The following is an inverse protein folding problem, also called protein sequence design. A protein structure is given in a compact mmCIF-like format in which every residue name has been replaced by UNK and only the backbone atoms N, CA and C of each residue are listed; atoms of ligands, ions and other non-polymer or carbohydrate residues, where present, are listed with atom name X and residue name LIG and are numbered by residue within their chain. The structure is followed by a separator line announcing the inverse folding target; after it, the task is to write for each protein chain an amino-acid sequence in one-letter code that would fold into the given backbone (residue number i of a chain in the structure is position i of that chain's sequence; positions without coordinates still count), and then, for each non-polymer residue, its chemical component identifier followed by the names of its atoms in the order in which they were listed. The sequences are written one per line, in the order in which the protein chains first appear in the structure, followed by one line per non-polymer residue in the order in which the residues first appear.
data_IF_074379053697
#
_entry.id   IF_074379053697
#
_cell.length_a   1.000
_cell.length_b   1.000
_cell.length_c   1.000
_cell.angle_alpha   90.00
_cell.angle_beta   90.00
_cell.angle_gamma   90.00
#
_symmetry.space_group_name_H-M   'P 1'
#
loop_
_entity.id
_entity.type
_entity.pdbx_description
1 polymer ?
#
# COMPACT_ATOMS: atom_id res chain seq x y z
N UNK A 1 6.57 -15.43 -3.24
CA UNK A 1 5.77 -15.65 -2.17
C UNK A 1 6.11 -16.23 -1.10
N UNK A 2 7.07 -15.93 0.19
CA UNK A 2 7.24 -16.96 1.42
C UNK A 2 6.10 -15.63 2.51
N UNK A 3 5.20 -16.72 3.38
CA UNK A 3 4.47 -16.22 4.09
C UNK A 3 5.26 -16.21 6.00
N UNK A 4 4.72 -15.05 6.74
CA UNK A 4 5.53 -14.78 7.72
C UNK A 4 5.33 -16.07 8.62
N UNK A 5 4.44 -16.70 8.31
CA UNK A 5 3.91 -18.00 8.84
C UNK A 5 5.31 -19.08 8.99
N UNK A 6 5.61 -19.22 7.70
CA UNK A 6 6.76 -19.95 7.44
C UNK A 6 7.79 -19.28 7.93
N UNK A 7 8.28 -17.91 8.11
CA UNK A 7 9.85 -17.47 8.92
C UNK A 7 9.18 -18.71 10.64
N UNK A 8 8.02 -18.47 11.28
CA UNK A 8 7.56 -18.42 12.50
C UNK A 8 8.01 -20.21 12.74
N UNK A 9 7.33 -20.85 11.66
CA UNK A 9 7.83 -22.40 11.42
C UNK A 9 9.28 -22.76 11.20
N UNK A 10 9.89 -21.97 10.34
CA UNK A 10 11.13 -22.85 10.36
C UNK A 10 11.88 -22.25 11.53
N UNK A 11 11.64 -20.90 11.65
CA UNK A 11 13.15 -20.06 12.46
C UNK A 11 12.86 -19.91 13.67
N UNK A 12 11.39 -19.04 14.33
CA UNK A 12 11.22 -18.82 15.79
C UNK A 12 11.01 -20.47 16.54
N UNK A 13 9.98 -20.73 15.48
CA UNK A 13 9.23 -22.06 16.57
C UNK A 13 10.24 -23.03 17.04
N UNK A 14 11.39 -23.13 16.35
CA UNK A 14 12.45 -24.34 16.64
C UNK A 14 13.47 -23.24 17.70
N UNK A 15 14.10 -22.46 17.55
CA UNK A 15 14.06 -21.32 18.73
C UNK A 15 13.99 -21.56 19.56
N UNK A 16 12.98 -21.11 19.78
CA UNK A 16 11.78 -20.78 21.05
C UNK A 16 11.61 -22.18 21.91
N UNK A 17 11.01 -23.48 20.77
CA UNK A 17 10.89 -24.91 21.46
C UNK A 17 12.49 -25.39 22.33
N UNK A 18 13.23 -24.83 21.57
CA UNK A 18 14.67 -25.58 21.88
C UNK A 18 15.17 -24.85 23.19
N UNK A 19 14.95 -23.28 23.62
CA UNK A 19 15.03 -23.12 24.90
C UNK A 19 14.63 -23.07 25.52
N UNK A 20 13.05 -23.29 25.89
CA UNK A 20 12.54 -23.50 26.73
C UNK A 20 12.01 -25.43 26.94
N UNK A 21 12.45 -25.99 26.01
CA UNK A 21 13.22 -27.69 26.59
C UNK A 21 14.11 -27.10 26.68
N UNK A 22 15.31 -26.68 27.04
CA UNK A 22 16.42 -26.51 27.70
C UNK A 22 16.32 -26.20 29.39
N UNK A 23 15.23 -24.83 29.09
CA UNK A 23 15.10 -24.63 30.88
C UNK A 23 14.18 -25.14 31.62
N UNK A 24 13.04 -26.21 31.08
CA UNK A 24 12.35 -27.19 31.39
C UNK A 24 13.20 -28.74 32.09
N UNK A 25 14.20 -29.10 31.05
CA UNK A 25 15.21 -29.70 31.66
C UNK A 25 16.45 -29.44 32.74
N UNK A 26 16.59 -28.31 32.50
CA UNK A 26 17.42 -27.57 33.83
C UNK A 26 16.91 -27.43 35.18
N UNK A 27 15.58 -27.37 34.92
CA UNK A 27 14.75 -27.36 36.65
C UNK A 27 13.98 -28.98 36.62
N UNK A 28 14.85 -29.86 36.18
CA UNK A 28 14.46 -31.47 36.88
C UNK A 28 13.48 -31.75 35.67
N UNK A 29 12.70 -31.69 34.67
CA UNK A 29 11.45 -32.54 34.00
C UNK A 29 12.48 -33.66 33.16
N UNK A 30 11.79 -34.48 32.88
CA UNK A 30 12.27 -35.27 32.23
C UNK A 30 12.21 -35.43 30.97
N UNK A 31 12.56 -36.11 30.01
CA UNK A 31 12.50 -35.84 28.51
C UNK A 31 10.76 -35.86 27.92
N UNK A 32 10.24 -37.00 28.55
CA UNK A 32 8.84 -37.27 28.14
C UNK A 32 8.04 -36.29 28.98
N UNK A 33 7.62 -35.69 29.86
CA UNK A 33 7.09 -34.88 30.43
C UNK A 33 7.61 -33.22 30.01
N UNK A 34 8.28 -32.97 29.58
CA UNK A 34 8.81 -31.95 28.11
C UNK A 34 8.13 -32.20 27.03
N UNK A 35 8.42 -33.36 26.38
CA UNK A 35 7.74 -33.85 25.09
C UNK A 35 6.21 -33.25 25.26
N UNK A 36 5.17 -33.68 26.69
CA UNK A 36 4.07 -33.68 26.88
C UNK A 36 3.48 -32.34 27.00
N UNK A 37 4.78 -31.57 27.93
CA UNK A 37 4.60 -29.66 28.35
C UNK A 37 4.22 -29.07 26.18
N UNK A 38 5.52 -29.27 25.16
CA UNK A 38 5.56 -28.62 24.53
C UNK A 38 4.78 -29.34 23.19
N UNK A 39 4.15 -30.37 23.53
CA UNK A 39 3.65 -30.90 22.42
C UNK A 39 4.05 -31.69 21.61
N UNK A 40 5.01 -32.24 21.30
CA UNK A 40 5.95 -32.64 20.47
C UNK A 40 6.28 -33.93 20.72
N UNK A 41 7.01 -34.52 19.93
CA UNK A 41 7.74 -36.23 20.07
C UNK A 41 8.78 -35.69 21.51
N UNK A 42 9.32 -36.76 22.27
CA UNK A 42 10.46 -37.34 22.62
C UNK A 42 11.95 -37.39 21.89
N UNK A 43 11.54 -37.48 20.87
CA UNK A 43 12.86 -37.50 20.05
C UNK A 43 13.42 -35.88 19.52
N UNK A 44 12.28 -35.13 19.25
CA UNK A 44 12.21 -33.87 19.06
C UNK A 44 13.00 -33.15 20.04
N UNK A 45 12.23 -33.68 21.46
CA UNK A 45 12.84 -33.11 22.29
C UNK A 45 14.53 -33.37 22.92
N UNK A 46 14.56 -34.70 22.39
CA UNK A 46 15.72 -35.41 22.23
C UNK A 46 17.04 -34.46 21.55
N UNK A 47 17.31 -34.19 20.25
CA UNK A 47 17.36 -33.10 19.34
C UNK A 47 17.73 -31.88 19.99
N UNK A 48 16.81 -30.97 20.37
CA UNK A 48 16.89 -29.83 20.89
C UNK A 48 17.96 -29.65 22.01
N UNK A 49 17.89 -30.85 22.85
CA UNK A 49 18.55 -30.55 24.29
C UNK A 49 20.07 -31.30 23.71
N UNK A 50 20.40 -31.56 22.77
CA UNK A 50 22.00 -32.29 21.83
C UNK A 50 22.81 -30.92 21.13
N UNK A 51 21.37 -29.84 21.49
CA UNK A 51 21.82 -28.33 20.45
C UNK A 51 21.42 -28.76 18.64
N UNK A 52 21.09 -29.94 17.85
CA UNK A 52 20.52 -30.49 16.83
C UNK A 52 19.84 -29.57 16.03
N UNK A 53 19.25 -28.51 16.44
CA UNK A 53 18.52 -27.47 15.97
C UNK A 53 19.21 -26.79 15.91
N UNK A 54 19.42 -25.75 14.43
CA UNK A 54 19.68 -24.62 14.37
C UNK A 54 18.54 -23.48 15.40
N UNK A 55 19.31 -22.53 16.19
CA UNK A 55 18.74 -21.52 16.57
C UNK A 55 19.37 -19.94 16.08
N UNK A 56 18.12 -19.33 15.85
CA UNK A 56 18.94 -17.94 15.50
C UNK A 56 18.97 -17.03 16.13
N UNK A 57 20.54 -16.17 16.41
CA UNK A 57 20.98 -15.09 17.00
C UNK A 57 19.94 -14.35 17.73
N UNK A 58 18.81 -13.71 16.74
CA UNK A 58 17.72 -12.71 16.71
C UNK A 58 17.29 -12.94 17.62
N UNK A 59 16.46 -14.04 17.73
CA UNK A 59 15.50 -14.26 18.94
C UNK A 59 16.04 -15.16 19.71
N UNK A 60 17.41 -15.49 20.45
CA UNK A 60 18.18 -15.84 21.55
C UNK A 60 18.34 -15.25 22.19
N UNK A 61 18.99 -13.91 21.27
CA UNK A 61 19.21 -12.43 21.58
C UNK A 61 18.18 -11.32 22.46
N UNK A 62 17.17 -12.15 21.83
CA UNK A 62 15.85 -11.16 22.08
C UNK A 62 15.12 -11.38 24.03
N UNK A 63 15.33 -10.29 24.69
CA UNK A 63 15.30 -10.14 26.26
C UNK A 63 13.58 -11.04 26.01
N UNK A 64 12.72 -9.97 25.18
CA UNK A 64 11.27 -10.79 25.38
C UNK A 64 10.95 -12.05 25.48
N UNK A 65 12.11 -12.71 24.22
CA UNK A 65 11.55 -14.03 24.20
C UNK A 65 12.11 -14.78 25.19
N UNK A 66 13.70 -14.26 26.03
CA UNK A 66 13.91 -15.19 26.94
C UNK A 66 13.00 -14.79 27.93
N UNK A 67 12.65 -14.22 28.43
CA UNK A 67 11.80 -13.55 29.74
C UNK A 67 10.03 -14.44 29.04
N UNK A 68 9.81 -14.86 28.62
CA UNK A 68 8.56 -15.74 27.96
C UNK A 68 9.18 -17.03 28.37
N UNK A 69 10.15 -17.50 27.77
CA UNK A 69 10.68 -18.92 28.15
C UNK A 69 10.82 -18.90 29.69
N UNK A 70 11.96 -18.05 30.49
CA UNK A 70 11.88 -17.88 31.43
C UNK A 70 10.23 -18.13 32.57
N UNK A 71 9.01 -17.66 31.99
CA UNK A 71 8.06 -17.60 32.69
C UNK A 71 6.98 -18.52 32.64
N UNK A 72 7.53 -19.04 31.34
CA UNK A 72 6.30 -20.62 31.15
C UNK A 72 7.16 -21.93 31.42
N UNK A 73 8.26 -21.39 31.57
CA UNK A 73 9.27 -22.31 32.46
C UNK A 73 8.89 -22.74 34.00
N UNK A 74 8.51 -21.83 34.74
CA UNK A 74 8.51 -21.64 35.93
C UNK A 74 7.44 -21.68 36.05
N UNK A 75 5.82 -21.72 35.25
CA UNK A 75 4.42 -21.82 35.05
C UNK A 75 4.49 -23.18 35.23
N UNK A 76 4.85 -24.19 33.99
CA UNK A 76 5.09 -24.91 33.62
C UNK A 76 5.50 -26.31 34.87
N UNK A 77 6.44 -26.02 35.03
CA UNK A 77 6.93 -26.45 36.94
C UNK A 77 6.37 -26.65 37.76
N UNK A 78 5.92 -25.59 38.05
CA UNK A 78 5.13 -25.52 39.50
C UNK A 78 3.97 -25.41 39.16
N UNK A 79 3.08 -26.15 37.62
CA UNK A 79 2.01 -26.16 37.61
C UNK A 79 0.95 -25.09 37.63
N UNK A 80 1.82 -23.77 37.72
CA UNK A 80 1.30 -22.34 37.91
C UNK A 80 -0.13 -21.53 36.61
N UNK A 81 0.69 -22.96 35.44
CA UNK A 81 0.66 -22.61 33.97
C UNK A 81 -0.14 -23.64 33.65
N UNK A 82 -0.83 -23.98 32.56
CA UNK A 82 -1.40 -24.85 31.39
C UNK A 82 -0.23 -24.71 30.03
N UNK A 83 -0.43 -25.76 28.98
CA UNK A 83 0.14 -25.83 28.23
C UNK A 83 -0.87 -25.28 26.91
N UNK A 84 -1.72 -24.65 27.39
CA UNK A 84 -2.55 -23.80 26.35
C UNK A 84 -2.44 -22.45 26.68
N UNK A 85 -2.03 -21.87 27.95
CA UNK A 85 -1.78 -20.57 28.54
C UNK A 85 -0.71 -20.68 28.06
N UNK A 86 0.13 -21.23 27.96
CA UNK A 86 1.46 -21.13 27.79
C UNK A 86 1.95 -21.13 25.97
N UNK A 87 1.04 -21.27 25.11
CA UNK A 87 0.72 -21.53 23.85
C UNK A 87 -0.11 -19.67 23.36
N UNK A 88 -1.15 -19.87 24.24
CA UNK A 88 -1.17 -18.21 24.49
C UNK A 88 -0.41 -16.99 24.19
N UNK A 89 0.74 -17.28 25.18
CA UNK A 89 1.51 -16.26 25.51
C UNK A 89 2.30 -16.13 24.56
N UNK A 90 2.99 -17.42 23.81
CA UNK A 90 4.42 -17.74 22.77
C UNK A 90 3.23 -16.85 21.22
N UNK A 91 2.19 -17.48 21.18
CA UNK A 91 1.35 -16.89 20.46
C UNK A 91 1.26 -14.93 20.37
N UNK A 92 0.80 -14.76 21.45
CA UNK A 92 0.52 -13.28 21.50
C UNK A 92 2.37 -12.63 21.74
N UNK A 93 3.26 -12.68 21.51
CA UNK A 93 4.75 -12.65 21.65
C UNK A 93 4.76 -12.28 20.13
N UNK A 94 4.47 -14.19 19.57
CA UNK A 94 4.83 -13.74 17.90
C UNK A 94 3.86 -12.76 17.18
N UNK A 95 2.59 -12.84 17.53
CA UNK A 95 2.07 -11.12 16.98
C UNK A 95 3.16 -9.76 17.31
N UNK A 96 3.51 -9.83 18.31
CA UNK A 96 4.02 -8.82 18.71
C UNK A 96 5.48 -8.59 17.36
N UNK A 97 5.99 -9.18 17.64
CA UNK A 97 7.34 -9.63 16.85
C UNK A 97 7.14 -9.33 15.61
N UNK A 98 6.29 -9.69 14.58
CA UNK A 98 4.98 -9.40 13.36
C UNK A 98 4.83 -8.17 13.20
N UNK A 99 4.78 -7.42 13.95
CA UNK A 99 4.09 -6.11 14.15
C UNK A 99 5.34 -5.36 13.97
N UNK A 100 6.20 -4.74 13.10
CA UNK A 100 7.26 -3.94 12.51
C UNK A 100 9.04 -4.02 13.54
N UNK A 101 8.91 -5.19 14.28
CA UNK A 101 9.69 -5.82 14.31
C UNK A 101 10.45 -7.32 14.02
N UNK A 102 11.63 -7.84 15.14
CA UNK A 102 12.17 -8.75 14.04
C UNK A 102 11.65 -10.55 13.69
N UNK A 103 10.70 -10.38 13.49
CA UNK A 103 9.87 -11.43 12.93
C UNK A 103 9.62 -10.52 11.64
N UNK A 104 8.98 -9.41 11.13
CA UNK A 104 9.30 -8.79 10.38
C UNK A 104 10.08 -8.51 9.14
N UNK A 105 11.01 -8.09 10.13
CA UNK A 105 12.64 -7.86 9.72
C UNK A 105 12.85 -8.98 9.25
N UNK A 106 13.07 -10.08 9.15
CA UNK A 106 13.31 -11.28 8.71
C UNK A 106 12.35 -11.89 8.08
N UNK A 107 11.41 -11.28 7.77
CA UNK A 107 10.24 -11.58 6.87
C UNK A 107 10.78 -11.03 5.16
N UNK A 108 10.89 -9.11 5.97
CA UNK A 108 11.56 -8.58 4.60
C UNK A 108 12.52 -9.19 4.30
N UNK A 109 13.78 -9.16 4.71
CA UNK A 109 14.69 -10.47 4.09
C UNK A 109 14.55 -11.51 3.44
N UNK A 110 13.34 -12.34 3.20
CA UNK A 110 12.99 -13.58 3.01
C UNK A 110 12.03 -12.96 1.48
N UNK A 111 11.56 -11.68 1.77
CA UNK A 111 10.45 -11.15 0.61
C UNK A 111 11.62 -9.34 0.70
N UNK A 112 11.96 -9.23 -0.25
CA UNK A 112 12.89 -8.13 -0.47
C UNK A 112 12.14 -6.56 -1.05
N UNK A 113 10.88 -7.20 -1.27
CA UNK A 113 9.53 -5.75 -1.99
C UNK A 113 8.65 -5.37 -0.65
N UNK A 114 9.18 -6.12 0.21
CA UNK A 114 8.25 -5.39 1.66
C UNK A 114 9.01 -4.58 1.92
N UNK A 115 10.51 -4.31 2.33
CA UNK A 115 11.23 -2.79 2.83
C UNK A 115 10.99 -2.11 1.56
N UNK A 116 10.08 -1.72 0.62
CA UNK A 116 9.53 -0.74 0.13
C UNK A 116 8.44 0.37 1.08
N UNK A 117 7.71 -0.62 1.82
CA UNK A 117 6.50 -0.23 2.65
C UNK A 117 6.59 0.51 3.78
N UNK A 118 8.20 0.12 4.47
CA UNK A 118 8.32 0.80 5.74
C UNK A 118 8.43 -0.03 6.86
N UNK A 119 8.95 0.20 7.75
CA UNK A 119 9.37 -0.66 9.19
C UNK A 119 8.34 -0.69 10.23
N UNK A 120 7.02 -0.28 10.20
CA UNK A 120 5.74 -0.36 10.83
C UNK A 120 4.84 -1.56 10.18
N UNK A 121 5.28 -1.90 9.06
CA UNK A 121 4.28 -3.02 8.55
C UNK A 121 4.04 -4.18 8.90
N UNK A 122 2.66 -4.02 9.18
CA UNK A 122 1.75 -5.47 9.72
C UNK A 122 1.15 -5.99 8.38
N UNK A 123 1.71 -6.94 8.12
CA UNK A 123 1.00 -7.68 6.94
C UNK A 123 -0.47 -8.13 7.40
N UNK A 124 -0.67 -8.73 8.52
CA UNK A 124 -2.12 -8.62 8.51
C UNK A 124 -3.00 -7.32 8.86
N UNK A 125 -2.41 -6.28 8.98
CA UNK A 125 -3.81 -4.91 8.85
C UNK A 125 -3.97 -4.98 7.75
N UNK A 126 -5.67 -5.18 7.57
CA UNK A 126 -6.75 -5.38 6.78
C UNK A 126 -6.32 -3.37 5.65
N UNK A 127 -6.09 -2.59 6.66
CA UNK A 127 -5.99 -1.44 6.02
C UNK A 127 -4.68 -0.75 6.57
N UNK A 128 -3.27 -1.48 6.09
CA UNK A 128 -2.03 -1.32 6.17
C UNK A 128 -1.85 -0.21 4.64
N UNK A 129 -0.89 0.31 5.12
CA UNK A 129 -0.47 1.34 4.02
C UNK A 129 -0.16 0.16 2.79
N UNK A 130 0.42 -0.54 2.42
CA UNK A 130 0.57 -1.77 1.35
C UNK A 130 -0.22 -2.14 0.76
N UNK A 131 -1.84 -2.65 1.33
CA UNK A 131 -3.06 -2.96 0.72
C UNK A 131 -3.33 -1.35 0.16
N UNK A 132 -3.59 -0.46 0.66
CA UNK A 132 -3.93 0.66 0.32
C UNK A 132 -3.11 1.64 -1.35
N UNK A 133 -1.77 1.29 -1.00
CA UNK A 133 -1.21 1.71 -2.07
C UNK A 133 -1.02 0.73 -3.29
N UNK A 134 -1.24 -0.77 -3.31
CA UNK A 134 -1.54 -1.40 -4.11
C UNK A 134 -3.05 -1.40 -4.88
N UNK A 135 -4.28 -1.15 -3.93
CA UNK A 135 -5.03 -0.80 -4.44
C UNK A 135 -5.31 0.10 -5.55
N UNK A 136 -4.34 1.40 -4.82
CA UNK A 136 -3.99 3.00 -5.70
C UNK A 136 -3.46 2.54 -7.24
N UNK A 137 -2.50 1.90 -6.92
CA UNK A 137 -1.71 1.02 -8.32
C UNK A 137 -2.42 0.40 -9.05
N UNK A 138 -3.25 -1.09 -8.61
CA UNK A 138 -3.80 -1.41 -9.40
C UNK A 138 -4.95 -0.87 -10.44
N UNK A 139 -5.88 0.22 -9.36
CA UNK A 139 -7.20 0.83 -10.11
C UNK A 139 -6.52 1.62 -11.07
N UNK A 140 -5.24 2.77 -10.83
CA UNK A 140 -4.31 3.26 -12.02
C UNK A 140 -4.26 2.27 -13.12
N UNK A 141 -3.59 1.19 -13.16
CA UNK A 141 -3.35 0.48 -13.92
C UNK A 141 -4.56 -0.15 -14.93
N UNK A 142 -5.57 -0.56 -14.09
CA UNK A 142 -7.29 -0.89 -15.17
C UNK A 142 -7.22 0.65 -16.19
N UNK A 143 -7.18 1.72 -15.37
CA UNK A 143 -7.88 2.91 -15.99
C UNK A 143 -7.26 2.85 -17.24
N UNK A 144 -5.51 2.75 -17.19
CA UNK A 144 -4.64 2.99 -18.13
C UNK A 144 -4.78 1.85 -19.17
N UNK A 145 -5.13 0.98 -18.93
CA UNK A 145 -5.36 0.07 -19.74
C UNK A 145 -7.06 0.59 -20.66
N UNK A 146 -7.83 1.03 -19.95
CA UNK A 146 -8.59 1.62 -20.54
C UNK A 146 -9.06 2.48 -21.23
N UNK A 147 -8.20 3.72 -20.99
CA UNK A 147 -7.58 4.39 -22.07
C UNK A 147 -6.70 4.62 -23.22
N UNK A 148 -5.63 3.24 -23.13
CA UNK A 148 -5.41 2.67 -24.33
C UNK A 148 -6.45 2.47 -25.36
N UNK A 149 -7.02 1.24 -24.48
CA UNK A 149 -7.92 0.15 -25.19
C UNK A 149 -9.50 1.42 -25.80
N UNK A 150 -9.47 2.81 -25.26
CA UNK A 150 -10.51 3.60 -26.02
C UNK A 150 -10.21 4.47 -27.16
N UNK A 151 -11.20 4.07 -27.98
CA UNK A 151 -10.62 4.72 -29.39
C UNK A 151 -10.62 6.60 -29.64
N UNK A 152 -10.30 7.07 -29.98
CA UNK A 152 -9.74 8.03 -30.51
C UNK A 152 -9.19 8.84 -28.96
N UNK A 153 -9.13 8.52 -27.86
CA UNK A 153 -8.19 8.66 -26.76
C UNK A 153 -7.06 9.69 -27.07
N UNK A 154 -6.48 9.14 -28.10
CA UNK A 154 -5.12 9.58 -28.45
C UNK A 154 -5.44 10.84 -28.72
N UNK A 155 -6.43 11.49 -30.08
CA UNK A 155 -6.52 12.73 -30.03
C UNK A 155 -7.17 13.50 -28.68
N UNK A 156 -6.95 13.07 -27.86
CA UNK A 156 -7.28 14.20 -26.14
C UNK A 156 -6.15 14.45 -26.02
N UNK A 157 -5.25 13.60 -26.21
CA UNK A 157 -3.89 14.11 -25.49
C UNK A 157 -2.64 15.90 -25.77
N UNK A 158 -2.68 16.27 -24.95
CA UNK A 158 -2.42 17.63 -24.99
C UNK A 158 -0.73 17.81 -25.29
N UNK A 159 0.04 18.90 -26.04
CA UNK A 159 1.62 18.61 -26.22
C UNK A 159 2.20 18.55 -25.09
N UNK A 160 1.61 18.69 -23.74
CA UNK A 160 2.60 18.76 -22.52
C UNK A 160 2.23 17.41 -22.19
N UNK A 161 1.51 16.35 -22.77
CA UNK A 161 1.05 14.65 -22.32
C UNK A 161 0.09 14.78 -20.91
N UNK A 162 -0.89 13.81 -21.16
CA UNK A 162 -1.80 13.74 -20.19
C UNK A 162 -1.36 12.62 -19.42
N UNK A 163 -1.63 12.88 -17.61
CA UNK A 163 -1.83 11.82 -16.98
C UNK A 163 -2.97 11.60 -16.21
N UNK A 164 -3.07 9.87 -16.06
CA UNK A 164 -4.12 10.05 -15.12
C UNK A 164 -3.63 9.81 -13.87
N UNK A 165 -4.44 10.12 -12.60
CA UNK A 165 -3.61 10.27 -11.04
C UNK A 165 -4.70 9.58 -10.22
N UNK A 166 -4.10 8.67 -9.37
CA UNK A 166 -4.80 8.37 -8.18
C UNK A 166 -4.26 8.60 -6.63
N UNK A 167 -4.72 9.00 -5.94
CA UNK A 167 -4.48 9.28 -4.91
C UNK A 167 -4.83 8.18 -3.81
N UNK A 168 -4.26 8.36 -2.19
CA UNK A 168 -5.01 7.54 -0.71
C UNK A 168 -6.04 8.02 -0.63
N UNK A 169 -6.90 7.34 0.07
CA UNK A 169 -7.95 7.91 0.61
C UNK A 169 -7.77 9.06 1.87
N UNK A 170 -6.75 9.26 2.12
CA UNK A 170 -6.28 10.27 3.22
C UNK A 170 -5.44 11.09 2.54
N UNK A 171 -5.37 10.84 1.57
CA UNK A 171 -3.70 11.83 0.57
C UNK A 171 -3.80 12.96 1.35
N UNK A 172 -2.74 13.66 1.63
CA UNK A 172 -2.19 15.13 1.53
C UNK A 172 -1.41 15.77 1.32
N UNK A 173 -0.74 14.96 0.31
CA UNK A 173 0.55 15.43 -0.23
C UNK A 173 0.61 14.77 -1.67
N UNK A 174 1.97 15.19 -2.74
CA UNK A 174 2.43 14.22 -3.75
C UNK A 174 2.56 13.03 -3.83
N UNK A 175 3.18 12.87 -2.29
CA UNK A 175 3.86 11.38 -2.24
C UNK A 175 2.65 10.21 -1.62
N UNK A 176 1.14 10.68 -1.78
CA UNK A 176 -0.08 9.89 -1.82
C UNK A 176 -0.81 10.05 -2.91
N UNK A 177 0.01 10.49 -3.82
CA UNK A 177 -0.81 10.43 -5.54
C UNK A 177 0.10 9.45 -6.50
N UNK A 178 -0.11 8.59 -6.99
CA UNK A 178 0.41 7.86 -8.09
C UNK A 178 -0.12 8.47 -9.40
N UNK A 179 0.49 8.49 -10.14
CA UNK A 179 0.60 9.01 -11.40
C UNK A 179 1.59 7.59 -12.75
N UNK A 180 1.45 8.22 -13.58
CA UNK A 180 2.35 7.72 -14.97
C UNK A 180 3.95 8.56 -14.83
N UNK A 181 4.86 8.05 -14.76
CA UNK A 181 6.31 8.64 -14.65
C UNK A 181 6.03 8.56 -16.64
N UNK A 182 6.62 10.12 -16.96
CA UNK A 182 6.91 10.40 -18.56
C UNK A 182 5.99 10.72 -19.03
N UNK A 183 4.59 10.66 -18.33
CA UNK A 183 3.34 10.85 -18.80
C UNK A 183 2.77 9.96 -19.61
N UNK A 184 1.37 10.26 -20.61
CA UNK A 184 0.85 9.72 -21.88
C UNK A 184 1.02 9.85 -22.85
N UNK A 185 1.27 9.62 -23.97
CA UNK A 185 1.57 10.83 -25.40
C UNK A 185 0.74 9.48 -26.07
N UNK A 186 0.48 10.64 -27.05
CA UNK A 186 -0.08 10.09 -28.81
C UNK A 186 1.15 9.70 -29.62
N UNK A 187 1.65 8.41 -29.81
CA UNK A 187 2.49 7.91 -30.86
C UNK A 187 2.10 7.19 -31.68
N UNK A 188 1.77 8.05 -33.27
CA UNK A 188 1.33 7.56 -34.43
C UNK A 188 -0.38 7.70 -34.18
N UNK A 189 -0.66 8.08 -33.47
CA UNK A 189 -2.52 8.04 -33.21
C UNK A 189 -2.55 6.91 -32.42
N UNK A 190 -1.73 6.56 -31.26
CA UNK A 190 -1.89 5.67 -30.12
C UNK A 190 -1.74 6.01 -28.97
N UNK A 191 -2.41 5.86 -28.11
CA UNK A 191 -2.15 6.18 -26.44
C UNK A 191 -0.95 4.93 -26.00
N UNK A 192 0.24 5.97 -25.78
CA UNK A 192 1.69 5.27 -25.17
C UNK A 192 1.57 5.66 -23.86
N UNK A 193 1.79 4.45 -22.75
CA UNK A 193 2.04 4.88 -21.90
C UNK A 193 3.43 4.01 -21.53
N UNK A 194 4.33 4.94 -21.34
CA UNK A 194 6.10 4.50 -21.23
C UNK A 194 6.31 3.77 -20.24
N UNK A 195 5.83 3.95 -18.99
CA UNK A 195 6.65 2.99 -17.57
C UNK A 195 5.14 2.93 -17.04
N UNK A 196 5.31 1.50 -16.27
CA UNK A 196 4.32 1.53 -14.54
C UNK A 196 4.11 2.91 -14.16
N UNK A 197 3.02 2.67 -13.42
CA UNK A 197 2.46 3.77 -12.21
C UNK A 197 3.28 3.98 -11.08
N UNK A 198 3.42 4.95 -10.73
CA UNK A 198 4.38 5.28 -9.31
C UNK A 198 3.70 6.26 -8.80
N UNK A 199 4.24 6.33 -7.44
CA UNK A 199 3.70 7.54 -6.22
C UNK A 199 5.16 8.58 -6.78
N UNK A 200 3.98 10.09 -6.26
CA UNK A 200 4.69 11.62 -6.43
C UNK A 200 5.64 11.89 -7.75
N UNK A 201 4.88 11.02 -8.73
CA UNK A 201 5.39 11.26 -9.84
C UNK A 201 5.02 12.68 -11.27
N UNK A 202 3.84 12.82 -10.88
CA UNK A 202 2.79 13.86 -11.36
C UNK A 202 2.27 14.97 -10.62
N UNK A 203 3.47 15.86 -10.48
CA UNK A 203 3.23 17.27 -9.91
C UNK A 203 1.94 17.63 -10.57
N UNK A 204 1.74 18.81 -11.52
CA UNK A 204 0.42 19.28 -11.72
C UNK A 204 -1.03 18.53 -11.29
N UNK A 205 -0.98 17.22 -12.28
CA UNK A 205 -2.70 16.70 -11.94
C UNK A 205 -2.50 15.90 -10.67
N UNK A 206 -1.45 16.25 -9.95
CA UNK A 206 -1.89 16.04 -8.11
C UNK A 206 -1.93 17.21 -7.77
N UNK A 207 -1.29 18.12 -7.92
CA UNK A 207 -2.47 19.59 -7.47
C UNK A 207 -3.57 20.03 -7.91
N UNK A 208 -3.83 19.96 -8.81
CA UNK A 208 -5.34 19.94 -9.09
C UNK A 208 -6.27 18.82 -8.32
N UNK A 209 -5.78 17.91 -8.49
CA UNK A 209 -6.64 16.73 -7.57
C UNK A 209 -6.64 16.94 -6.03
N UNK A 210 -5.84 17.64 -5.21
CA UNK A 210 -5.52 17.76 -4.21
C UNK A 210 -6.00 18.97 -4.00
N UNK A 211 -5.97 19.97 -4.62
CA UNK A 211 -6.98 21.16 -4.20
C UNK A 211 -8.59 20.74 -4.39
N UNK A 212 -8.98 20.06 -5.35
CA UNK A 212 -10.30 19.95 -5.18
C UNK A 212 -10.54 18.92 -4.37
N UNK A 213 -10.00 18.37 -3.50
CA UNK A 213 -10.75 17.47 -2.18
C UNK A 213 -10.40 18.47 -1.27
N UNK A 214 -9.84 19.41 -0.82
CA UNK A 214 -9.15 20.34 0.12
C UNK A 214 -10.52 20.87 0.27
N UNK A 215 -11.18 21.53 -1.21
CA UNK A 215 -12.15 22.10 -1.25
C UNK A 215 -13.21 21.12 -0.69
N UNK A 216 -12.99 19.89 -0.85
CA UNK A 216 -14.56 19.11 -0.19
C UNK A 216 -14.85 18.54 -0.98
N UNK A 217 -14.03 17.62 -2.15
CA UNK A 217 -14.55 17.05 -3.43
C UNK A 217 -14.72 15.56 -2.77
N UNK A 218 -15.43 14.69 -3.04
CA UNK A 218 -15.17 13.40 -2.87
C UNK A 218 -14.66 12.73 -4.30
N UNK A 219 -13.65 13.07 -4.16
CA UNK A 219 -12.59 12.46 -5.46
C UNK A 219 -11.27 12.22 -5.24
N UNK A 220 -10.32 10.79 -6.38
CA UNK A 220 -10.09 10.21 -6.02
C UNK A 220 -8.39 10.19 -7.05
N UNK A 221 -9.37 10.38 -8.12
CA UNK A 221 -8.89 10.48 -9.21
C UNK A 221 -8.99 11.79 -10.22
N UNK A 222 -7.92 12.28 -11.20
CA UNK A 222 -7.81 12.96 -12.20
C UNK A 222 -7.27 12.83 -13.52
N UNK A 223 -7.31 13.15 -14.77
CA UNK A 223 -7.08 13.22 -15.94
C UNK A 223 -7.14 14.17 -16.72
N UNK A 224 -5.98 14.66 -17.06
CA UNK A 224 -5.64 15.98 -17.91
C UNK A 224 -5.71 15.55 -19.08
N UNK A 225 -6.77 16.36 -20.35
CA UNK A 225 -6.70 16.18 -21.87
C UNK A 225 -6.63 18.25 -22.09
N UNK A 226 -6.20 17.45 -23.36
CA UNK A 226 -6.53 18.72 -23.99
C UNK A 226 -7.83 19.66 -24.16
N UNK A 227 -7.09 21.32 -23.85
CA UNK A 227 -8.56 21.83 -23.92
C UNK A 227 -9.06 22.01 -25.58
N UNK A 228 -10.72 22.00 -25.50
CA UNK A 228 -11.26 22.48 -27.11
C UNK A 228 -12.56 23.10 -26.45
N UNK A 229 -12.93 23.55 -26.93
CA UNK A 229 -14.61 23.74 -26.41
C UNK A 229 -15.56 23.09 -26.67
N UNK A 230 -15.32 22.56 -27.80
CA UNK A 230 -16.49 20.89 -28.11
C UNK A 230 -16.04 19.96 -27.22
N UNK A 231 -14.78 20.06 -26.42
CA UNK A 231 -14.82 18.93 -25.68
C UNK A 231 -15.15 19.03 -24.49
N UNK A 232 -14.92 20.58 -23.83
CA UNK A 232 -16.12 20.79 -22.48
C UNK A 232 -17.62 20.74 -22.92
N UNK A 233 -18.21 21.57 -24.03
CA UNK A 233 -19.37 21.22 -24.40
C UNK A 233 -20.49 19.80 -24.41
N UNK A 234 -19.22 18.97 -25.12
CA UNK A 234 -19.66 17.44 -24.84
C UNK A 234 -19.47 16.63 -23.50
N UNK A 235 -18.92 17.09 -22.56
CA UNK A 235 -18.66 17.04 -20.95
C UNK A 235 -19.66 17.33 -20.10
N UNK A 236 -20.15 18.25 -20.68
CA UNK A 236 -21.39 19.33 -20.27
C UNK A 236 -22.79 18.17 -20.45
N UNK A 237 -23.19 17.93 -22.04
CA UNK A 237 -24.45 17.02 -22.68
C UNK A 237 -24.25 15.64 -22.37
N UNK A 238 -22.82 15.17 -21.72
CA UNK A 238 -23.04 13.70 -20.85
C UNK A 238 -23.04 14.43 -19.02
N UNK A 239 -23.65 15.42 -19.01
CA UNK A 239 -24.15 15.60 -17.49
C UNK A 239 -23.20 15.88 -16.51
N UNK A 240 -22.00 16.25 -17.10
CA UNK A 240 -20.64 16.67 -15.93
C UNK A 240 -21.17 18.03 -16.17
N UNK A 241 -20.73 18.58 -14.83
CA UNK A 241 -20.59 19.91 -14.43
C UNK A 241 -19.04 20.30 -14.43
N UNK A 242 -18.70 21.45 -15.45
CA UNK A 242 -17.76 22.29 -15.39
C UNK A 242 -17.24 23.24 -14.95
N UNK A 243 -16.24 23.95 -14.63
CA UNK A 243 -16.34 24.67 -14.23
C UNK A 243 -14.76 25.79 -15.05
N UNK A 244 -15.08 26.96 -14.95
CA UNK A 244 -13.41 27.80 -15.78
C UNK A 244 -12.59 27.90 -14.48
N UNK A 245 -11.23 28.28 -14.20
CA UNK A 245 -9.87 28.30 -13.31
C UNK A 245 -8.74 29.42 -14.30
N UNK A 246 -8.75 30.23 -13.49
CA UNK A 246 -7.79 30.94 -14.07
C UNK A 246 -6.01 29.99 -14.15
N UNK A 247 -5.58 30.13 -15.19
CA UNK A 247 -4.37 28.85 -14.99
C UNK A 247 -3.13 29.67 -14.94
N UNK A 248 -3.25 30.53 -14.32
CA UNK A 248 -1.78 31.69 -13.82
C UNK A 248 -1.54 31.37 -12.60
N UNK A 249 -0.47 31.81 -11.79
CA UNK A 249 0.13 31.80 -10.56
C UNK A 249 -0.98 31.22 -9.13
N UNK A 250 -0.32 30.07 -8.80
CA UNK A 250 -1.25 29.83 -7.38
C UNK A 250 -2.81 28.81 -7.67
N UNK A 251 -2.37 27.48 -8.69
CA UNK A 251 -2.99 26.85 -9.39
C UNK A 251 -4.18 26.27 -8.25
N UNK A 252 -3.75 25.75 -6.75
CA UNK A 252 -4.03 25.33 -5.66
C UNK A 252 -5.61 26.73 -5.31
N UNK A 253 -5.57 27.74 -5.48
CA UNK A 253 -6.31 28.74 -5.06
C UNK A 253 -7.29 29.25 -6.08
N UNK A 254 -6.39 28.98 -7.45
CA UNK A 254 -7.26 29.36 -8.47
C UNK A 254 -8.70 28.06 -8.78
N UNK A 255 -8.24 26.60 -8.47
CA UNK A 255 -9.20 25.62 -8.04
C UNK A 255 -10.06 25.71 -7.15
N UNK A 256 -9.85 26.39 -5.80
CA UNK A 256 -10.72 26.73 -4.63
C UNK A 256 -11.64 27.65 -4.89
N UNK A 257 -11.18 28.79 -5.87
CA UNK A 257 -12.12 30.08 -6.13
C UNK A 257 -13.02 29.49 -6.51
N UNK A 258 -12.48 28.19 -7.90
CA UNK A 258 -13.52 28.01 -9.17
C UNK A 258 -14.49 26.80 -8.21
N UNK A 259 -14.61 26.19 -6.94
CA UNK A 259 -15.21 25.23 -6.13
C UNK A 259 -16.09 25.56 -5.68
N UNK A 260 -15.63 27.18 -4.94
CA UNK A 260 -16.28 28.27 -4.54
C UNK A 260 -17.73 28.45 -4.99
N UNK A 261 -17.00 28.57 -6.15
CA UNK A 261 -18.24 29.54 -7.45
C UNK A 261 -19.18 28.06 -8.15
N UNK A 262 -18.75 26.95 -8.02
CA UNK A 262 -19.10 25.49 -8.40
C UNK A 262 -19.19 24.34 -8.03
N UNK A 263 -19.37 24.28 -6.81
CA UNK A 263 -18.92 23.50 -5.71
C UNK A 263 -19.22 21.53 -6.20
N UNK A 264 -20.03 21.31 -7.72
CA UNK A 264 -20.20 20.48 -8.05
C UNK A 264 -19.50 19.99 -9.09
N UNK A 265 -18.41 20.58 -9.44
CA UNK A 265 -17.76 20.87 -10.77
C UNK A 265 -16.71 18.78 -11.23
N UNK A 266 -17.68 18.40 -12.27
CA UNK A 266 -16.86 17.32 -12.18
C UNK A 266 -15.75 17.23 -13.10
N UNK A 267 -15.75 18.75 -13.79
CA UNK A 267 -14.51 18.83 -14.92
C UNK A 267 -14.13 20.59 -14.05
N UNK A 268 -12.57 20.46 -14.29
CA UNK A 268 -11.88 21.47 -14.34
C UNK A 268 -11.03 22.36 -15.39
N UNK A 269 -10.90 23.46 -16.28
CA UNK A 269 -10.62 23.74 -17.17
C UNK A 269 -10.35 25.28 -17.23
N UNK A 270 -8.73 25.01 -17.94
CA UNK A 270 -8.14 26.73 -18.07
C UNK A 270 -7.93 26.80 -19.47
N UNK A 271 -8.26 28.17 -20.06
CA UNK A 271 -8.32 28.12 -21.48
C UNK A 271 -7.12 28.90 -21.92
N UNK A 272 -5.72 28.55 -20.99
CA UNK A 272 -4.38 29.05 -21.32
C UNK A 272 -3.82 30.52 -21.10
N UNK A 273 -2.56 30.87 -21.78
CA UNK A 273 -2.02 32.11 -20.89
C UNK A 273 -0.49 32.18 -21.51
N UNK A 274 0.10 33.00 -21.93
CA UNK A 274 1.65 33.49 -22.46
C UNK A 274 2.45 31.90 -22.01
N UNK A 275 3.02 31.37 -22.30
CA UNK A 275 3.59 29.78 -22.48
C UNK A 275 2.82 28.75 -21.93
N UNK A 276 1.36 29.02 -21.39
CA UNK A 276 0.49 27.76 -20.39
C UNK A 276 -0.42 27.33 -21.43
N UNK A 277 0.13 25.98 -21.94
CA UNK A 277 -1.60 25.49 -22.75
C UNK A 277 -2.31 24.99 -22.15
N UNK A 278 -3.69 25.41 -22.35
CA UNK A 278 -4.94 25.30 -21.94
C UNK A 278 -5.39 23.76 -22.15
N UNK A 279 -5.79 23.57 -20.92
CA UNK A 279 -6.49 21.90 -20.44
C UNK A 279 -7.34 21.55 -19.64
N UNK A 280 -8.34 20.69 -20.05
CA UNK A 280 -9.25 19.93 -19.24
C UNK A 280 -9.41 18.89 -18.26
N UNK A 281 -9.24 19.07 -16.77
CA UNK A 281 -9.34 18.33 -15.88
C UNK A 281 -10.14 17.78 -16.36
N UNK A 282 -10.69 16.49 -15.96
CA UNK A 282 -11.74 15.39 -15.38
C UNK A 282 -11.61 14.68 -14.04
N UNK A 283 -12.73 14.80 -12.98
CA UNK A 283 -12.16 14.57 -11.89
C UNK A 283 -12.98 13.51 -11.39
N UNK A 284 -13.00 12.46 -10.56
CA UNK A 284 -13.85 11.62 -10.86
C UNK A 284 -13.50 10.83 -9.05
N UNK A 285 -14.20 9.71 -8.85
CA UNK A 285 -13.83 8.79 -7.57
C UNK A 285 -12.76 7.90 -7.61
N UNK A 286 -12.54 7.79 -9.15
CA UNK A 286 -11.47 6.33 -9.29
C UNK A 286 -11.21 6.34 -10.84
N UNK A 287 -10.20 6.25 -10.83
CA UNK A 287 -9.11 6.18 -11.96
C UNK A 287 -10.26 5.61 -13.45
N UNK A 288 -10.91 4.48 -13.18
CA UNK A 288 -11.40 3.69 -14.04
C UNK A 288 -13.44 4.85 -14.81
N UNK A 289 -13.22 5.61 -13.84
CA UNK A 289 -14.77 6.46 -13.91
C UNK A 289 -13.93 7.77 -14.72
N UNK A 290 -13.08 8.32 -14.35
CA UNK A 290 -12.65 9.26 -15.44
C UNK A 290 -11.75 8.85 -16.39
N UNK A 291 -11.34 7.91 -16.53
CA UNK A 291 -11.05 6.86 -17.94
C UNK A 291 -12.26 6.73 -19.34
N UNK A 292 -13.26 6.49 -18.43
CA UNK A 292 -14.77 6.52 -18.77
C UNK A 292 -15.61 7.88 -19.46
N UNK A 293 -15.29 8.73 -18.47
CA UNK A 293 -15.89 9.66 -18.81
C UNK A 293 -15.22 10.86 -20.37
N UNK A 294 -13.93 10.23 -20.72
CA UNK A 294 -13.06 10.50 -21.77
C UNK A 294 -13.31 9.60 -22.50
N UNK A 295 -14.38 9.81 -23.79
CA UNK A 295 -14.39 9.34 -25.49
C UNK A 295 -13.49 10.42 -26.18
N UNK A 296 -13.33 9.75 -27.11
CA UNK A 296 -12.70 10.35 -28.63
C UNK A 296 -14.08 10.61 -29.13
N UNK A 297 -13.45 11.62 -29.75
CA UNK A 297 -14.75 11.75 -31.21
C UNK A 297 -15.10 10.97 -31.91
N UNK A 298 -16.00 10.70 -32.55
CA UNK A 298 -16.36 9.40 -33.58
C UNK A 298 -15.98 10.13 -34.68
#
# INVERSE_FOLDING_TARGET
MKFVEEVVVEEFLPTFRSMLAEDLRDRGLTQSEVAAALGISQSAVSKYAHGDVARREEFTADERVRELVERVGEGLTEGGMRPVQALVEAEVLIRRLEDGDVLADLHEEAVPELAEYGGDFSIHDPESELRTTERVLASLRRGLRRLENTSGFAALIPNVGSNLVVCTPDAEDLEDVAGVPGRIFDVKGRTTVPSEPEFGVSEHVATVLLAAREAGRDVNAALNVRYDPDIVERLEADGLVTAEFEGEDHVERAVADALAATPDADVLYQTGGYGVEPIVYVLGPGAETVAERVKGPI
#
